data_IF_063404012262
#
_entry.id   IF_063404012262
#
_cell.length_a   1.000
_cell.length_b   1.000
_cell.length_c   1.000
_cell.angle_alpha   90.00
_cell.angle_beta   90.00
_cell.angle_gamma   90.00
#
_symmetry.space_group_name_H-M   'P 1'
#
loop_
_entity.id
_entity.type
_entity.pdbx_description
1 polymer ?
#
# COMPACT_ATOMS: atom_id res chain seq x y z
N UNK A 1 18.27 38.37 -29.53
CA UNK A 1 17.83 37.14 -29.21
C UNK A 1 19.15 36.12 -29.20
N UNK A 2 19.01 35.39 -28.13
CA UNK A 2 19.94 34.25 -27.58
C UNK A 2 18.92 33.70 -26.70
N UNK A 3 19.64 32.30 -26.45
CA UNK A 3 18.50 31.60 -26.66
C UNK A 3 18.08 30.79 -25.00
N UNK A 4 16.68 29.87 -24.92
CA UNK A 4 16.42 28.69 -24.43
C UNK A 4 16.33 28.35 -23.42
N UNK A 5 15.30 28.86 -22.53
CA UNK A 5 14.99 28.48 -21.15
C UNK A 5 15.32 26.63 -20.33
N UNK A 6 16.30 26.86 -19.29
CA UNK A 6 16.54 26.00 -19.11
C UNK A 6 15.53 25.44 -18.17
N UNK A 7 14.15 24.75 -18.94
CA UNK A 7 13.39 24.51 -17.64
C UNK A 7 12.59 22.96 -18.09
N UNK A 8 13.27 22.21 -18.18
CA UNK A 8 13.13 20.54 -18.11
C UNK A 8 13.42 19.51 -16.89
N UNK A 9 13.76 19.75 -15.85
CA UNK A 9 14.00 19.02 -15.39
C UNK A 9 13.27 18.74 -13.79
N UNK A 10 13.02 19.83 -13.07
CA UNK A 10 12.42 20.34 -12.08
C UNK A 10 10.96 19.73 -12.15
N UNK A 11 10.08 20.21 -13.47
CA UNK A 11 8.64 19.44 -13.15
C UNK A 11 8.49 18.13 -13.34
N UNK A 12 9.35 17.66 -14.21
CA UNK A 12 9.31 16.04 -14.06
C UNK A 12 9.84 15.49 -12.67
N UNK A 13 10.72 16.00 -12.10
CA UNK A 13 10.93 15.22 -10.44
C UNK A 13 9.76 15.28 -9.55
N UNK A 14 9.36 16.87 -9.64
CA UNK A 14 8.29 17.27 -9.39
C UNK A 14 6.81 15.90 -9.08
N UNK A 15 6.35 16.08 -9.86
CA UNK A 15 5.51 15.42 -10.50
C UNK A 15 5.76 13.90 -10.36
N UNK A 16 6.65 13.36 -10.39
CA UNK A 16 7.01 11.86 -9.92
C UNK A 16 6.73 11.47 -8.67
N UNK A 17 7.43 12.62 -7.98
CA UNK A 17 7.54 12.91 -6.20
C UNK A 17 6.61 12.92 -5.62
N UNK A 18 5.45 13.83 -6.19
CA UNK A 18 4.27 13.40 -5.58
C UNK A 18 3.02 12.31 -6.46
N UNK A 19 3.22 11.67 -7.27
CA UNK A 19 2.72 10.34 -7.60
C UNK A 19 2.91 9.32 -6.52
N UNK A 20 4.74 9.43 -6.44
CA UNK A 20 4.73 8.52 -5.16
C UNK A 20 4.55 8.67 -3.73
N UNK A 21 4.61 9.69 -3.60
CA UNK A 21 3.55 10.34 -2.19
C UNK A 21 1.89 9.87 -2.27
N UNK A 22 1.38 10.20 -2.76
CA UNK A 22 0.06 9.96 -3.56
C UNK A 22 -0.06 8.16 -2.98
N UNK A 23 0.95 8.01 -3.93
CA UNK A 23 0.38 5.66 -3.79
C UNK A 23 0.98 5.07 -2.68
N UNK A 24 1.81 5.84 -1.43
CA UNK A 24 2.20 5.65 -0.51
C UNK A 24 0.96 5.92 0.37
N UNK A 25 0.42 6.77 -0.06
CA UNK A 25 -1.13 7.53 0.79
C UNK A 25 -2.36 6.52 0.41
N UNK A 26 -2.20 6.42 -0.51
CA UNK A 26 -2.99 5.57 -1.30
C UNK A 26 -3.23 3.81 -0.17
N UNK A 27 -1.98 3.35 -0.41
CA UNK A 27 -1.69 2.09 0.11
C UNK A 27 -1.81 1.74 1.50
N UNK A 28 -1.43 2.95 2.21
CA UNK A 28 -1.66 3.01 3.67
C UNK A 28 -2.83 3.29 4.36
N UNK A 29 -3.34 3.55 3.88
CA UNK A 29 -4.87 3.98 3.89
C UNK A 29 -5.89 3.06 3.35
N UNK A 30 -5.47 2.38 2.15
CA UNK A 30 -6.15 1.73 2.37
C UNK A 30 -6.25 0.21 2.92
N UNK A 31 -5.22 0.11 3.17
CA UNK A 31 -5.07 -0.82 5.04
C UNK A 31 -5.34 -0.24 6.04
N UNK A 32 -5.58 0.88 6.05
CA UNK A 32 -6.65 1.21 7.45
C UNK A 32 -7.88 1.25 7.46
N UNK A 33 -8.57 1.50 6.19
CA UNK A 33 -10.28 1.16 5.62
C UNK A 33 -10.35 -0.42 5.63
N UNK A 34 -9.54 -1.06 5.66
CA UNK A 34 -9.88 -2.63 5.37
C UNK A 34 -9.90 -2.95 6.86
N UNK A 35 -8.83 -2.59 7.88
CA UNK A 35 -8.80 -2.90 9.34
C UNK A 35 -9.52 -2.49 10.03
N UNK A 36 -10.19 -1.14 9.47
CA UNK A 36 -11.48 -0.50 10.21
C UNK A 36 -12.98 -1.46 10.14
N UNK A 37 -12.56 -1.77 8.53
CA UNK A 37 -14.08 -2.49 8.42
C UNK A 37 -14.24 -3.79 8.86
N UNK A 38 -13.33 -4.48 9.11
CA UNK A 38 -12.84 -5.63 9.77
C UNK A 38 -12.97 -5.66 10.78
N UNK A 39 -12.49 -5.07 11.83
CA UNK A 39 -12.42 -4.62 13.14
C UNK A 39 -13.89 -4.24 13.52
N UNK A 40 -14.99 -3.18 12.28
CA UNK A 40 -16.56 -3.48 12.88
C UNK A 40 -16.97 -4.48 13.38
N UNK A 41 -16.91 -5.65 12.29
CA UNK A 41 -18.12 -6.63 11.94
C UNK A 41 -17.63 -8.19 12.36
N UNK A 42 -15.83 -8.07 12.77
CA UNK A 42 -15.38 -9.17 12.78
C UNK A 42 -14.36 -9.19 14.39
N UNK A 43 -14.46 -8.10 15.27
CA UNK A 43 -13.41 -7.78 16.51
C UNK A 43 -12.85 -8.99 17.55
N UNK A 44 -13.73 -10.08 17.33
CA UNK A 44 -12.93 -11.04 17.93
C UNK A 44 -12.21 -12.05 17.05
N UNK A 45 -12.12 -11.93 15.57
CA UNK A 45 -11.64 -12.48 14.45
C UNK A 45 -10.01 -12.25 14.28
N UNK A 46 -10.34 -10.62 14.34
CA UNK A 46 -9.05 -9.77 14.19
C UNK A 46 -7.78 -10.25 14.44
N UNK A 47 -8.00 -9.94 16.11
CA UNK A 47 -7.07 -9.73 16.75
C UNK A 47 -6.10 -11.82 16.60
N UNK A 48 -6.66 -12.57 16.23
CA UNK A 48 -6.29 -13.99 15.89
C UNK A 48 -5.13 -13.92 14.74
N UNK A 49 -5.17 -12.97 13.93
CA UNK A 49 -4.46 -13.22 12.55
C UNK A 49 -3.46 -11.91 12.42
N UNK A 50 -3.45 -11.07 13.06
CA UNK A 50 -2.44 -10.03 13.04
C UNK A 50 -2.13 -9.65 14.43
N UNK A 51 -0.94 -9.05 15.02
CA UNK A 51 -0.32 -8.19 15.98
C UNK A 51 -0.78 -7.01 16.06
N UNK A 52 -2.10 -6.55 16.60
CA UNK A 52 -2.99 -5.66 17.07
C UNK A 52 -2.08 -4.58 17.91
N UNK A 53 -0.67 -4.56 18.59
CA UNK A 53 -0.18 -3.75 19.08
C UNK A 53 0.69 -2.98 18.21
N UNK A 54 1.36 -3.97 17.54
CA UNK A 54 1.75 -3.24 15.96
C UNK A 54 1.44 -2.80 15.30
N UNK A 55 0.34 -3.44 14.56
CA UNK A 55 -0.42 -2.46 13.54
C UNK A 55 -1.40 -1.38 14.06
N UNK A 56 -1.18 -1.47 15.33
CA UNK A 56 -2.20 -0.17 16.16
C UNK A 56 -1.05 0.63 15.98
N UNK A 57 0.30 0.97 16.10
CA UNK A 57 1.19 2.12 15.82
C UNK A 57 1.50 1.99 14.85
N UNK A 58 1.13 1.37 13.40
CA UNK A 58 1.43 2.35 11.79
C UNK A 58 -0.09 2.50 11.32
N UNK A 59 -1.21 2.28 11.74
CA UNK A 59 -2.63 2.52 11.27
C UNK A 59 -3.22 3.12 12.56
N UNK A 60 -3.21 3.17 14.09
CA UNK A 60 -3.79 3.92 14.79
C UNK A 60 -4.20 5.64 15.05
N UNK A 61 -2.71 6.15 14.16
CA UNK A 61 -3.39 7.44 14.13
C UNK A 61 -4.35 8.46 13.09
N UNK A 62 -4.66 9.31 13.77
CA UNK A 62 -5.82 9.85 12.96
C UNK A 62 -5.31 10.33 12.11
N UNK A 63 -5.90 10.27 10.89
CA UNK A 63 -5.84 11.22 9.38
C UNK A 63 -5.01 12.53 9.46
N UNK A 64 -5.25 13.48 10.37
CA UNK A 64 -4.90 14.97 10.64
C UNK A 64 -3.76 15.02 11.07
N UNK A 65 -2.71 13.93 12.03
CA UNK A 65 -1.53 13.57 12.41
C UNK A 65 -0.75 12.94 11.75
N UNK A 66 -0.97 12.16 10.58
CA UNK A 66 -0.35 11.50 9.68
C UNK A 66 0.90 12.14 8.97
N UNK A 67 2.37 12.15 9.51
CA UNK A 67 3.40 12.83 9.35
C UNK A 67 3.96 11.86 8.08
N UNK A 68 3.90 12.00 7.29
CA UNK A 68 5.01 10.93 5.91
C UNK A 68 6.25 11.12 6.15
N UNK A 69 7.45 10.48 6.33
CA UNK A 69 8.48 10.63 6.82
C UNK A 69 9.52 11.73 5.44
N UNK A 70 9.87 12.70 5.89
CA UNK A 70 10.64 13.12 5.07
C UNK A 70 11.63 12.48 4.17
N UNK A 71 12.51 11.84 4.62
CA UNK A 71 13.52 10.88 3.93
C UNK A 71 13.04 9.90 3.12
N UNK A 72 13.31 9.58 1.85
CA UNK A 72 13.04 8.97 1.27
C UNK A 72 13.71 7.50 1.38
N UNK A 73 14.16 6.94 2.44
CA UNK A 73 14.75 5.66 2.89
C UNK A 73 13.34 5.12 3.74
N UNK A 74 12.81 5.82 4.76
CA UNK A 74 11.76 5.72 5.45
C UNK A 74 10.76 5.89 4.51
N UNK A 75 10.14 6.29 3.44
CA UNK A 75 9.13 6.45 3.10
C UNK A 75 9.39 4.88 2.59
N UNK A 76 10.30 4.55 1.87
CA UNK A 76 10.31 3.14 1.05
C UNK A 76 10.30 1.90 2.53
N UNK A 77 10.57 2.13 3.88
CA UNK A 77 10.36 1.56 4.62
C UNK A 77 8.76 1.26 4.77
N UNK A 78 8.25 2.04 5.27
CA UNK A 78 6.76 2.19 4.87
C UNK A 78 6.25 1.40 3.51
N UNK A 79 6.36 1.87 2.27
CA UNK A 79 5.55 1.41 1.44
C UNK A 79 5.87 0.09 1.49
N UNK A 80 7.02 -0.46 1.90
CA UNK A 80 7.28 -1.83 1.71
C UNK A 80 6.89 -2.13 3.07
N UNK A 81 6.25 -1.61 4.05
CA UNK A 81 5.58 -2.48 5.28
C UNK A 81 3.70 -2.04 4.98
N UNK A 82 3.59 -0.97 4.23
CA UNK A 82 2.49 -1.40 4.07
C UNK A 82 1.99 -2.72 3.05
N UNK A 83 3.16 -3.17 2.27
CA UNK A 83 2.79 -4.18 1.25
C UNK A 83 2.65 -5.71 1.94
N UNK A 84 3.39 -5.95 2.97
CA UNK A 84 3.97 -6.80 4.10
C UNK A 84 2.07 -7.04 4.39
N UNK A 85 1.75 -5.96 5.54
CA UNK A 85 0.30 -5.97 5.88
C UNK A 85 -0.52 -6.11 4.78
N UNK A 86 -0.61 -5.39 4.27
CA UNK A 86 -1.47 -5.75 2.89
C UNK A 86 -2.26 -6.66 2.40
N UNK A 87 -0.72 -8.00 2.28
CA UNK A 87 -0.64 -9.20 1.66
C UNK A 87 -1.19 -10.21 2.94
N UNK A 88 -1.01 -10.47 4.19
CA UNK A 88 -0.72 -10.38 5.11
C UNK A 88 -2.66 -10.42 5.89
N UNK A 89 -3.56 -9.55 5.60
CA UNK A 89 -4.47 -9.48 5.89
C UNK A 89 -5.51 -10.11 4.84
N UNK A 90 -4.92 -9.41 3.04
CA UNK A 90 -5.21 -10.42 2.36
C UNK A 90 -5.42 -12.09 2.07
N UNK A 91 -4.26 -12.41 2.75
CA UNK A 91 -4.14 -13.64 2.76
C UNK A 91 -5.46 -14.57 4.19
N UNK A 92 -5.31 -13.77 5.31
CA UNK A 92 -5.64 -14.01 6.43
C UNK A 92 -7.17 -14.20 6.28
N UNK A 93 -7.64 -13.23 5.61
CA UNK A 93 -9.57 -12.82 4.90
C UNK A 93 -9.70 -13.81 4.13
N UNK A 94 -8.58 -14.48 3.35
CA UNK A 94 -8.89 -15.73 2.41
C UNK A 94 -8.48 -16.72 2.29
N UNK A 95 -7.99 -17.28 4.05
CA UNK A 95 -7.92 -18.40 5.06
C UNK A 95 -8.98 -19.47 4.61
N UNK A 96 -8.94 -20.64 4.52
CA UNK A 96 -10.46 -20.96 4.52
C UNK A 96 -11.14 -21.19 6.12
N UNK A 97 -10.27 -20.46 7.04
CA UNK A 97 -10.63 -20.79 8.67
C UNK A 97 -11.01 -19.33 8.60
N UNK A 98 -11.15 -18.58 7.87
CA UNK A 98 -11.37 -17.09 8.22
C UNK A 98 -13.24 -17.07 7.32
N UNK A 99 -13.88 -15.89 8.60
CA UNK A 99 -15.60 -15.71 7.92
C UNK A 99 -15.66 -15.22 6.15
N UNK A 100 -16.18 -16.75 5.17
CA UNK A 100 -16.12 -15.88 3.90
C UNK A 100 -16.49 -14.59 3.22
N UNK A 101 -17.32 -13.92 4.11
CA UNK A 101 -17.96 -12.79 4.03
C UNK A 101 -17.19 -11.48 4.22
N UNK A 102 -15.87 -12.10 4.62
CA UNK A 102 -14.92 -11.02 5.11
C UNK A 102 -14.12 -10.60 3.44
N UNK A 103 -13.86 -11.21 2.96
CA UNK A 103 -13.47 -11.32 1.45
C UNK A 103 -14.31 -10.21 0.38
N UNK A 104 -15.87 -10.22 0.84
CA UNK A 104 -16.22 -9.50 0.45
C UNK A 104 -17.07 -7.98 0.74
N UNK A 105 -16.06 -7.42 1.95
CA UNK A 105 -16.29 -5.96 2.50
C UNK A 105 -15.30 -5.46 1.55
N UNK A 106 -16.48 -4.33 0.99
CA UNK A 106 -16.03 -3.00 -0.01
C UNK A 106 -14.54 -2.86 0.25
N UNK A 107 -14.45 -2.44 1.66
CA UNK A 107 -12.76 -2.02 1.82
C UNK A 107 -11.70 -2.74 1.37
N UNK A 108 -11.80 -4.28 1.62
CA UNK A 108 -11.09 -5.36 1.35
C UNK A 108 -11.10 -5.65 -0.06
N UNK A 109 -12.00 -5.23 -0.58
CA UNK A 109 -11.16 -5.46 -2.43
C UNK A 109 -11.20 -4.15 -2.66
N UNK A 110 -11.47 -2.84 -2.38
CA UNK A 110 -10.29 -1.54 -2.26
C UNK A 110 -8.74 -2.00 -2.37
N UNK A 111 -8.72 -2.90 -1.23
CA UNK A 111 -7.35 -3.09 -0.91
C UNK A 111 -6.92 -3.94 -1.54
N UNK A 112 -7.43 -5.34 -1.95
CA UNK A 112 -7.00 -5.88 -2.99
C UNK A 112 -6.73 -5.64 -4.37
N UNK A 113 -7.66 -4.48 -4.94
CA UNK A 113 -7.28 -4.03 -6.25
C UNK A 113 -6.11 -3.03 -5.90
N UNK A 114 -5.66 -2.07 -4.81
CA UNK A 114 -4.80 -1.46 -5.01
C UNK A 114 -3.43 -2.14 -4.77
N UNK A 115 -2.99 -3.59 -3.79
CA UNK A 115 -2.01 -4.41 -3.75
C UNK A 115 -1.78 -4.86 -5.37
N UNK A 116 -2.39 -5.40 -6.27
CA UNK A 116 -2.41 -5.72 -7.38
C UNK A 116 -1.83 -4.83 -8.36
N UNK A 117 -2.54 -3.65 -8.33
CA UNK A 117 -2.21 -2.09 -9.28
C UNK A 117 -0.81 -2.05 -8.66
N UNK A 118 -0.19 -2.06 -7.39
CA UNK A 118 1.31 -0.79 -7.15
C UNK A 118 1.86 -2.28 -6.47
N UNK A 119 2.18 -3.46 -6.29
CA UNK A 119 2.72 -4.18 -5.91
C UNK A 119 2.99 -5.36 -6.40
N UNK A 120 4.32 -6.06 -6.28
CA UNK A 120 4.37 -7.78 -6.66
C UNK A 120 5.10 -8.37 -5.68
N UNK A 121 4.74 -9.94 -6.10
CA UNK A 121 5.34 -10.28 -5.22
C UNK A 121 6.64 -10.89 -5.58
N UNK A 122 7.36 -11.15 -5.53
CA UNK A 122 9.03 -11.61 -5.90
C UNK A 122 9.27 -12.68 -5.27
N UNK A 123 10.82 -13.24 -5.56
CA UNK A 123 11.38 -14.82 -4.89
C UNK A 123 12.76 -13.24 -4.67
N UNK A 124 13.11 -13.78 -3.22
CA UNK A 124 14.83 -12.76 -3.12
C UNK A 124 15.57 -14.04 -3.51
N UNK A 125 16.73 -13.76 -3.57
CA UNK A 125 18.02 -14.63 -4.10
C UNK A 125 18.05 -15.85 -2.97
N UNK A 126 17.37 -15.70 -2.22
CA UNK A 126 16.98 -16.80 -0.67
C UNK A 126 16.14 -17.69 -0.77
N UNK A 127 15.62 -17.43 -1.92
CA UNK A 127 14.14 -18.05 -2.08
C UNK A 127 12.38 -18.06 -1.58
N UNK A 128 13.08 -16.34 -0.61
CA UNK A 128 11.92 -16.28 0.24
C UNK A 128 10.52 -15.78 -0.36
N UNK A 129 9.16 -15.43 -0.69
CA UNK A 129 8.83 -14.48 -1.05
C UNK A 129 8.69 -13.29 -0.36
N UNK A 130 8.82 -12.51 -0.98
CA UNK A 130 9.48 -10.97 -0.87
C UNK A 130 7.99 -9.80 -1.48
N UNK A 131 7.25 -9.25 -1.13
CA UNK A 131 6.14 -7.87 -1.77
C UNK A 131 7.38 -6.95 -1.98
N UNK A 132 7.26 -6.35 -3.13
CA UNK A 132 8.03 -5.04 -3.00
C UNK A 132 6.76 -4.42 -3.90
N UNK A 133 6.99 -2.59 -4.28
CA UNK A 133 6.31 -1.69 -4.96
C UNK A 133 6.87 -1.66 -6.04
N UNK A 134 6.14 -2.05 -7.40
CA UNK A 134 6.00 -1.45 -8.11
C UNK A 134 6.88 -0.19 -8.66
N UNK A 135 7.97 0.17 -9.59
CA UNK A 135 8.04 1.04 -10.14
C UNK A 135 7.74 1.37 -11.50
N UNK A 136 7.61 2.54 -11.57
CA UNK A 136 6.88 3.00 -12.66
C UNK A 136 8.01 2.94 -14.08
N UNK A 137 9.52 3.09 -13.92
CA UNK A 137 10.08 3.13 -14.87
C UNK A 137 10.83 1.33 -15.29
N UNK A 138 10.32 0.69 -14.24
CA UNK A 138 11.01 -0.92 -14.06
C UNK A 138 9.85 -1.63 -14.56
N UNK A 139 8.60 -1.78 -13.98
CA UNK A 139 7.46 -2.81 -14.24
C UNK A 139 6.43 -2.26 -14.88
N UNK A 140 6.52 -1.10 -15.32
CA UNK A 140 5.38 -0.50 -16.35
C UNK A 140 4.02 -0.32 -15.69
N UNK A 141 3.77 1.09 -14.77
CA UNK A 141 2.57 1.65 -14.72
C UNK A 141 1.27 0.91 -16.02
N UNK A 142 0.76 -0.28 -15.59
CA UNK A 142 -0.61 -0.85 -16.62
C UNK A 142 -1.14 0.55 -15.80
N UNK A 143 -1.54 1.12 -17.08
CA UNK A 143 -2.58 2.05 -17.55
C UNK A 143 -3.76 1.55 -17.71
N UNK A 144 -5.02 2.03 -16.98
CA UNK A 144 -6.46 0.73 -16.82
C UNK A 144 -6.58 1.25 -17.98
N UNK A 145 -6.21 0.48 -18.72
CA UNK A 145 -7.61 0.40 -20.03
C UNK A 145 -8.67 0.41 -19.68
N UNK A 146 -9.07 1.72 -19.86
CA UNK A 146 -10.67 2.10 -19.82
C UNK A 146 -11.45 1.16 -21.05
N UNK A 147 -12.07 0.54 -20.98
CA UNK A 147 -13.57 -0.14 -21.99
C UNK A 147 -14.29 0.98 -22.93
#
# INVERSE_FOLDING_TARGET
MRPGGKQRTDSTHVISAVRDLNRLELAGESVRAALEAVAAVAPDWLPTVIDIADWGRRYGARVDTWRLPTSKAKRAELVAAYGTDALVLLRAVGDTGAPHWLRELPAVEVLRRVLVQHYLITTDTAGREVIRAREADTDGLRRGERA
#
